data_IF_340676287818
#
_entry.id   IF_340676287818
#
_cell.length_a   1.000
_cell.length_b   1.000
_cell.length_c   1.000
_cell.angle_alpha   90.00
_cell.angle_beta   90.00
_cell.angle_gamma   90.00
#
_symmetry.space_group_name_H-M   'P 1'
#
loop_
_entity.id
_entity.type
_entity.pdbx_description
1 polymer ?
#
# COMPACT_ATOMS: atom_id res chain seq x y z
N UNK A 1 26.66 13.04 6.99
CA UNK A 1 25.22 12.55 6.97
C UNK A 1 24.59 12.00 6.26
N UNK A 2 24.13 10.72 6.34
CA UNK A 2 23.68 10.05 5.38
C UNK A 2 22.03 10.15 5.18
N UNK A 3 21.64 10.50 3.86
CA UNK A 3 20.37 10.84 3.58
C UNK A 3 19.48 9.78 2.66
N UNK A 4 18.85 8.80 3.27
CA UNK A 4 18.01 8.06 2.52
C UNK A 4 16.66 8.66 2.04
N UNK A 5 16.24 8.54 1.07
CA UNK A 5 15.08 9.04 0.03
C UNK A 5 14.26 7.71 0.40
N UNK A 6 13.00 8.05 0.23
CA UNK A 6 11.90 6.88 0.30
C UNK A 6 12.06 6.46 -1.01
N UNK A 7 12.14 5.27 -1.32
CA UNK A 7 12.05 5.10 -2.78
C UNK A 7 10.70 5.02 -3.20
N UNK A 8 10.07 5.59 -4.56
CA UNK A 8 9.18 5.84 -5.21
C UNK A 8 8.83 5.81 -6.17
N UNK A 9 8.38 4.68 -7.12
CA UNK A 9 8.14 4.22 -8.31
C UNK A 9 6.73 4.56 -9.04
N UNK A 10 6.85 5.51 -10.22
CA UNK A 10 4.75 5.61 -10.61
C UNK A 10 5.34 5.51 -12.16
N UNK A 11 4.55 5.12 -13.08
CA UNK A 11 4.07 4.82 -14.47
C UNK A 11 3.22 3.53 -14.66
N UNK A 12 2.67 3.61 -15.76
CA UNK A 12 1.98 2.42 -16.28
C UNK A 12 2.48 1.03 -16.13
N UNK A 13 3.33 0.85 -16.33
CA UNK A 13 4.09 -0.43 -15.82
C UNK A 13 5.05 -0.80 -14.58
N UNK A 14 5.16 -0.08 -13.66
CA UNK A 14 5.88 -0.32 -12.10
C UNK A 14 5.77 -1.23 -11.74
N UNK A 15 4.76 -2.03 -11.77
CA UNK A 15 4.42 -3.50 -11.29
C UNK A 15 6.00 -4.35 -11.86
N UNK A 16 6.59 -4.55 -13.33
CA UNK A 16 7.31 -4.97 -13.97
C UNK A 16 8.78 -4.79 -13.35
N UNK A 17 8.63 -2.97 -12.52
CA UNK A 17 10.11 -2.79 -11.84
C UNK A 17 9.99 -3.83 -10.11
N UNK A 18 9.46 -3.76 -9.85
CA UNK A 18 9.05 -4.62 -8.34
C UNK A 18 10.55 -5.77 -8.24
N UNK A 19 10.89 -6.48 -9.20
CA UNK A 19 12.24 -6.85 -9.02
C UNK A 19 13.30 -6.07 -8.48
N UNK A 20 13.31 -4.76 -9.63
CA UNK A 20 14.50 -4.14 -9.54
C UNK A 20 14.47 -3.46 -7.99
N UNK A 21 13.86 -2.66 -7.67
CA UNK A 21 13.75 -2.44 -6.20
C UNK A 21 13.59 -2.87 -4.99
N UNK A 22 12.96 -4.57 -5.22
CA UNK A 22 12.81 -4.73 -3.73
C UNK A 22 13.43 -5.73 -3.83
N UNK A 23 14.26 -6.77 -4.34
CA UNK A 23 15.62 -7.29 -4.21
C UNK A 23 16.74 -7.11 -3.37
N UNK A 24 16.80 -5.87 -3.52
CA UNK A 24 18.17 -5.34 -2.36
C UNK A 24 17.61 -5.49 -1.06
N UNK A 25 16.21 -5.80 -0.89
CA UNK A 25 15.55 -5.89 0.34
C UNK A 25 15.72 -7.12 0.94
N UNK A 26 15.13 -8.56 -0.01
CA UNK A 26 15.07 -9.44 0.14
C UNK A 26 14.88 -10.54 -0.90
N UNK A 27 14.27 -11.93 0.03
CA UNK A 27 13.83 -12.61 -0.91
C UNK A 27 12.56 -13.04 -1.14
N UNK A 28 11.70 -13.25 0.28
CA UNK A 28 10.69 -13.71 0.47
C UNK A 28 9.50 -12.25 0.84
N UNK A 29 8.71 -12.09 0.14
CA UNK A 29 7.63 -11.06 0.57
C UNK A 29 6.09 -11.79 0.99
N UNK A 30 5.94 -11.33 1.98
CA UNK A 30 4.40 -11.51 2.35
C UNK A 30 3.28 -10.50 1.91
N UNK A 31 1.99 -10.67 0.46
CA UNK A 31 1.49 -9.76 0.37
C UNK A 31 0.11 -9.59 1.35
N UNK A 32 -0.05 -7.99 1.63
CA UNK A 32 -0.96 -8.06 3.03
C UNK A 32 -2.54 -7.44 2.53
N UNK A 33 -3.34 -7.37 2.51
CA UNK A 33 -4.40 -6.04 2.11
C UNK A 33 -5.53 -5.96 2.45
N UNK A 34 -6.78 -5.37 1.86
CA UNK A 34 -7.74 -5.06 1.94
C UNK A 34 -8.29 -6.41 0.94
N UNK A 35 -9.23 -6.74 0.81
CA UNK A 35 -10.04 -8.23 -0.15
C UNK A 35 -9.89 -7.57 -1.38
N UNK A 36 -10.41 -6.09 -1.78
CA UNK A 36 -10.55 -5.62 -2.90
C UNK A 36 -9.19 -5.34 -4.14
N UNK A 37 -8.30 -4.76 -3.00
CA UNK A 37 -6.84 -4.39 -3.34
C UNK A 37 -6.20 -5.75 -3.40
N UNK A 38 -6.28 -6.52 -2.55
CA UNK A 38 -5.54 -8.10 -3.21
C UNK A 38 -6.31 -8.36 -4.36
N UNK A 39 -7.21 -8.99 -4.48
CA UNK A 39 -8.46 -9.02 -5.92
C UNK A 39 -7.27 -8.36 -7.04
N UNK A 40 -6.81 -6.90 -6.82
CA UNK A 40 -6.24 -6.20 -7.82
C UNK A 40 -5.41 -6.32 -7.95
N UNK A 41 -4.68 -6.38 -6.90
CA UNK A 41 -2.79 -6.13 -7.28
C UNK A 41 -2.12 -7.18 -6.80
N UNK A 42 -2.44 -8.56 -6.37
CA UNK A 42 -1.90 -9.80 -5.38
C UNK A 42 -1.49 -10.66 -7.10
N UNK A 43 -2.22 -10.33 -7.93
CA UNK A 43 -1.67 -11.76 -8.99
C UNK A 43 -0.59 -10.50 -10.16
N UNK A 44 -0.73 -9.56 -10.31
CA UNK A 44 -0.11 -8.58 -10.88
C UNK A 44 1.32 -8.41 -10.29
N UNK A 45 1.58 -8.76 -8.77
CA UNK A 45 2.59 -8.69 -8.22
C UNK A 45 3.22 -9.99 -8.20
N UNK A 46 2.53 -11.20 -8.19
CA UNK A 46 2.85 -12.57 -8.66
C UNK A 46 3.33 -12.46 -9.95
N UNK A 47 3.00 -12.41 -11.14
CA UNK A 47 3.26 -12.71 -12.30
C UNK A 47 4.46 -11.05 -12.62
N UNK A 48 4.74 -10.23 -11.96
CA UNK A 48 6.06 -9.43 -11.92
C UNK A 48 7.15 -10.18 -11.37
N UNK A 49 6.77 -10.67 -10.20
CA UNK A 49 8.12 -11.47 -9.48
C UNK A 49 8.56 -12.80 -9.66
N UNK A 50 7.65 -13.53 -11.04
CA UNK A 50 7.78 -14.95 -11.39
C UNK A 50 8.76 -15.12 -12.08
N UNK A 51 9.66 -14.47 -12.11
CA UNK A 51 10.84 -14.67 -13.01
C UNK A 51 12.08 -13.94 -12.10
N UNK A 52 11.73 -13.41 -10.72
CA UNK A 52 12.73 -12.88 -9.99
C UNK A 52 12.83 -13.58 -8.81
N UNK A 53 13.99 -13.14 -8.30
CA UNK A 53 14.64 -14.14 -6.43
C UNK A 53 13.22 -14.02 -6.04
N UNK A 54 12.56 -13.07 -6.02
CA UNK A 54 11.42 -13.16 -5.05
C UNK A 54 10.04 -13.71 -4.82
N UNK A 55 10.22 -14.56 -3.37
CA UNK A 55 9.21 -15.55 -3.94
C UNK A 55 8.13 -14.77 -2.92
N UNK A 56 6.68 -15.21 -2.89
CA UNK A 56 5.19 -14.74 -2.01
C UNK A 56 5.32 -15.98 -1.29
N UNK A 57 5.33 -15.46 0.11
CA UNK A 57 5.07 -16.59 1.34
C UNK A 57 3.56 -16.77 1.40
N UNK A 58 2.93 -15.34 1.13
CA UNK A 58 1.27 -15.72 1.14
C UNK A 58 1.08 -14.46 1.07
N UNK A 59 -0.51 -14.60 1.24
CA UNK A 59 -1.35 -13.86 0.80
C UNK A 59 -2.66 -13.62 1.94
N UNK A 60 -2.60 -12.36 2.64
CA UNK A 60 -3.59 -12.19 3.60
C UNK A 60 -4.48 -10.75 3.86
N UNK A 61 -5.71 -11.21 3.92
CA UNK A 61 -6.21 -9.95 4.59
C UNK A 61 -5.98 -9.23 5.57
N UNK A 62 -5.95 -7.89 5.80
CA UNK A 62 -5.57 -7.46 7.05
C UNK A 62 -6.55 -7.15 8.34
N UNK A 63 -7.67 -7.31 7.59
CA UNK A 63 -9.10 -7.44 9.14
C UNK A 63 -9.78 -6.79 9.40
N UNK A 64 -9.56 -5.69 8.00
CA UNK A 64 -10.75 -4.78 8.16
C UNK A 64 -10.54 -3.67 9.10
N UNK A 65 -10.16 -3.75 9.63
CA UNK A 65 -9.48 -2.51 10.84
C UNK A 65 -8.31 -2.34 11.10
N UNK A 66 -7.47 -1.43 11.39
CA UNK A 66 -6.38 -1.18 11.72
C UNK A 66 -6.38 -1.23 13.44
N UNK A 67 -6.56 -3.21 14.09
CA UNK A 67 -5.97 -3.28 15.19
C UNK A 67 -4.87 -3.52 15.59
N UNK A 68 -4.96 -3.73 17.08
CA UNK A 68 -3.69 -4.46 17.38
C UNK A 68 -4.07 -5.92 17.45
N UNK A 69 -4.92 -6.20 17.59
CA UNK A 69 -5.60 -8.00 17.33
C UNK A 69 -5.30 -8.45 16.18
N UNK A 70 -5.86 -8.07 14.97
CA UNK A 70 -5.42 -8.15 13.22
C UNK A 70 -4.10 -8.34 13.39
N UNK A 71 -3.19 -7.13 14.10
CA UNK A 71 -1.67 -7.47 13.50
C UNK A 71 -0.84 -8.42 14.04
N UNK A 72 -1.54 -8.72 15.74
CA UNK A 72 -0.95 -10.05 16.45
C UNK A 72 -1.46 -11.70 15.59
N UNK A 73 -2.90 -11.22 14.82
CA UNK A 73 -3.40 -12.30 14.07
C UNK A 73 -2.04 -12.66 12.70
N UNK A 74 -2.30 -11.40 12.48
CA UNK A 74 -1.45 -11.65 10.96
C UNK A 74 0.47 -11.98 11.75
N UNK A 75 0.49 -11.24 12.45
CA UNK A 75 2.39 -12.11 12.80
C UNK A 75 2.43 -13.34 13.97
N UNK A 76 0.98 -14.32 13.83
CA UNK A 76 0.80 -15.74 14.06
C UNK A 76 1.05 -16.49 12.93
N UNK A 77 1.27 -16.59 11.97
CA UNK A 77 1.04 -16.72 10.34
C UNK A 77 2.67 -16.96 10.01
N UNK A 78 2.97 -18.49 9.90
CA UNK A 78 4.23 -18.65 9.33
C UNK A 78 5.09 -18.41 8.17
N UNK A 79 3.96 -17.87 7.27
CA UNK A 79 4.13 -17.19 6.13
C UNK A 79 4.48 -15.99 6.33
N UNK A 80 3.86 -15.35 7.39
CA UNK A 80 4.64 -13.48 7.57
C UNK A 80 5.37 -13.89 8.27
N UNK A 81 5.78 -14.76 9.13
CA UNK A 81 6.89 -14.38 10.25
C UNK A 81 7.88 -14.88 9.25
N UNK A 82 8.38 -15.95 7.81
CA UNK A 82 9.39 -16.22 6.86
C UNK A 82 9.43 -14.94 6.22
N UNK A 83 8.47 -14.14 5.68
CA UNK A 83 9.22 -13.21 5.05
C UNK A 83 9.85 -11.94 5.33
N UNK A 84 11.03 -11.90 4.33
CA UNK A 84 11.54 -10.55 4.66
C UNK A 84 11.43 -9.19 4.17
N UNK A 85 10.08 -9.43 3.51
CA UNK A 85 9.06 -7.89 3.04
C UNK A 85 8.23 -8.03 3.03
N UNK A 86 7.16 -6.89 3.24
CA UNK A 86 5.56 -7.03 3.46
C UNK A 86 5.51 -6.26 2.30
N UNK A 87 4.57 -6.48 1.68
CA UNK A 87 3.91 -5.92 0.66
C UNK A 87 2.21 -5.26 0.79
N UNK A 88 2.15 -4.16 1.29
CA UNK A 88 0.88 -3.60 1.69
C UNK A 88 0.02 -3.11 -0.07
N UNK A 89 -1.29 -4.05 0.30
CA UNK A 89 -1.84 -3.13 -0.91
C UNK A 89 -3.08 -3.04 -0.05
N UNK A 90 -3.81 -1.84 -1.05
CA UNK A 90 -4.83 -1.19 -0.35
C UNK A 90 -4.87 0.23 -0.18
N UNK A 91 -5.44 1.07 0.46
CA UNK A 91 -5.43 2.00 1.02
C UNK A 91 -5.26 2.25 2.73
N UNK A 92 -5.63 3.80 3.58
CA UNK A 92 -5.36 4.21 4.59
C UNK A 92 -5.30 2.58 5.76
N UNK A 93 -6.19 1.88 6.06
CA UNK A 93 -6.49 1.13 6.95
C UNK A 93 -5.62 0.17 7.34
N UNK A 94 -5.57 -0.70 5.62
CA UNK A 94 -4.58 -1.54 4.95
C UNK A 94 -3.01 -0.84 5.24
N UNK A 95 -2.73 -0.44 4.80
CA UNK A 95 -0.97 0.32 4.67
C UNK A 95 -1.10 0.42 6.15
N UNK A 96 -1.59 1.30 7.02
CA UNK A 96 -0.98 1.54 8.56
C UNK A 96 -0.96 0.27 9.60
N UNK A 97 -1.97 -0.91 9.10
CA UNK A 97 -1.64 -1.91 9.54
C UNK A 97 -0.81 -2.43 9.59
N UNK A 98 0.04 -2.65 8.14
CA UNK A 98 1.03 -3.31 7.78
C UNK A 98 2.29 -2.19 8.02
N UNK A 99 2.43 -0.85 8.03
CA UNK A 99 3.08 -0.65 8.74
C UNK A 99 3.83 -0.58 10.17
N UNK A 100 2.55 -0.52 10.97
CA UNK A 100 3.31 -1.18 12.31
C UNK A 100 3.63 -2.59 12.78
N UNK A 101 3.24 -3.63 11.84
CA UNK A 101 3.65 -5.03 11.56
C UNK A 101 4.88 -5.12 10.94
N UNK A 102 5.42 -3.98 10.00
CA UNK A 102 6.86 -3.73 9.51
C UNK A 102 7.72 -2.83 10.45
N UNK A 103 6.71 -2.23 11.46
CA UNK A 103 7.94 -1.87 12.42
C UNK A 103 8.24 -2.53 13.49
N UNK A 104 7.05 -2.77 14.08
CA UNK A 104 7.63 -4.18 14.92
C UNK A 104 8.39 -5.53 14.90
N UNK A 105 8.05 -5.82 13.78
CA UNK A 105 9.27 -6.78 13.24
C UNK A 105 10.51 -6.54 12.53
N UNK A 106 10.68 -5.40 12.18
CA UNK A 106 12.23 -4.45 11.54
C UNK A 106 12.06 -4.96 10.67
N UNK A 107 11.16 -5.22 9.28
CA UNK A 107 11.12 -5.60 7.67
C UNK A 107 11.15 -3.85 7.24
N UNK A 108 11.52 -4.41 5.78
CA UNK A 108 11.06 -3.27 4.80
C UNK A 108 10.07 -3.77 4.38
N UNK A 109 9.14 -2.73 4.15
CA UNK A 109 7.78 -2.27 3.86
C UNK A 109 7.50 -1.71 2.30
N UNK A 110 6.53 -2.19 1.92
CA UNK A 110 6.26 -1.01 0.41
C UNK A 110 4.78 -1.27 0.09
N UNK A 111 4.57 0.15 -0.01
CA UNK A 111 3.37 0.46 -0.58
C UNK A 111 2.54 0.39 -1.76
N UNK A 112 1.27 -0.52 -2.20
CA UNK A 112 1.03 -0.60 -3.38
C UNK A 112 -0.92 -0.16 -3.57
N UNK A 113 -0.36 1.22 -3.30
CA UNK A 113 -1.64 2.16 -2.86
C UNK A 113 -2.80 1.64 -4.21
N UNK A 114 -4.03 1.41 -4.16
CA UNK A 114 -4.78 1.18 -4.51
C UNK A 114 -6.17 2.12 -4.52
N UNK A 115 -6.65 3.00 -6.08
CA UNK A 115 -7.60 3.85 -6.27
C UNK A 115 -8.95 3.17 -5.37
N UNK A 116 -9.11 2.24 -4.80
CA UNK A 116 -10.33 2.16 -4.43
C UNK A 116 -10.39 2.38 -3.25
N UNK A 117 -9.60 3.03 -2.83
CA UNK A 117 -9.93 4.43 -1.45
C UNK A 117 -9.87 5.85 -1.05
N UNK A 118 -9.76 5.99 -3.16
CA UNK A 118 -10.10 7.66 -2.74
C UNK A 118 -11.58 8.29 -2.57
N UNK A 119 -12.46 7.30 -2.31
CA UNK A 119 -14.01 7.69 -2.02
C UNK A 119 -13.80 7.94 -0.10
N UNK A 120 -13.22 7.00 0.46
CA UNK A 120 -12.90 6.88 2.16
C UNK A 120 -11.40 8.54 2.05
N UNK A 121 -10.91 8.67 1.32
CA UNK A 121 -9.92 10.05 1.63
C UNK A 121 -10.77 10.99 1.32
N UNK A 122 -11.32 11.08 0.17
CA UNK A 122 -12.53 12.15 -0.85
C UNK A 122 -13.75 12.72 0.92
N UNK A 123 -14.18 11.33 0.99
CA UNK A 123 -15.26 11.16 2.19
C UNK A 123 -14.28 12.05 3.52
N UNK A 124 -13.46 11.37 3.88
CA UNK A 124 -12.40 12.14 5.02
C UNK A 124 -12.43 13.82 4.95
N UNK A 125 -12.11 14.12 3.85
CA UNK A 125 -11.48 15.49 3.47
C UNK A 125 -13.01 16.41 3.90
N UNK A 126 -13.53 15.74 2.93
CA UNK A 126 -15.02 16.61 3.16
C UNK A 126 -15.78 16.52 4.57
N UNK A 127 -15.06 15.82 5.55
CA UNK A 127 -15.37 15.85 6.72
C UNK A 127 -14.68 16.76 7.80
N UNK A 128 -14.01 17.06 7.11
CA UNK A 128 -12.89 18.43 7.84
C UNK A 128 -13.52 19.59 7.98
N UNK A 129 -12.93 20.02 9.51
CA UNK A 129 -13.48 21.55 8.97
C UNK A 129 -12.70 22.91 8.32
N UNK A 130 -11.66 22.30 7.28
CA UNK A 130 -11.27 23.10 6.76
C UNK A 130 -12.34 23.52 5.45
N UNK A 131 -12.56 22.21 4.47
CA UNK A 131 -13.90 22.87 3.75
C UNK A 131 -15.60 22.92 4.33
N UNK A 132 -15.41 23.12 5.77
CA UNK A 132 -17.21 24.00 6.02
C UNK A 132 -16.81 25.24 5.79
N UNK A 133 -15.28 26.34 5.92
CA UNK A 133 -15.03 27.26 5.68
C UNK A 133 -14.72 28.28 4.25
N UNK A 134 -15.26 27.40 3.55
CA UNK A 134 -14.55 27.37 1.60
C UNK A 134 -15.71 28.40 0.99
N UNK A 135 -15.79 29.40 0.55
CA UNK A 135 -16.48 30.25 -0.03
C UNK A 135 -17.51 29.52 -0.84
N UNK A 136 -17.24 28.10 -1.48
CA UNK A 136 -18.20 27.47 -2.70
C UNK A 136 -18.26 26.04 -1.69
N UNK A 137 -19.18 25.45 -2.17
CA UNK A 137 -19.46 23.55 -2.21
C UNK A 137 -17.83 22.99 -2.78
N UNK A 138 -17.57 22.23 -1.89
CA UNK A 138 -16.49 20.94 -2.48
C UNK A 138 -17.20 19.98 -2.42
N UNK A 139 -17.02 19.34 -3.39
CA UNK A 139 -17.78 18.09 -4.37
C UNK A 139 -16.49 17.13 -4.08
N UNK A 140 -17.11 16.00 -3.95
CA UNK A 140 -16.46 14.47 -4.53
C UNK A 140 -15.53 14.90 -5.65
N UNK A 141 -16.06 14.89 -6.63
CA UNK A 141 -15.49 15.07 -8.05
C UNK A 141 -14.31 16.15 -8.31
N UNK A 142 -14.29 17.40 -7.31
CA UNK A 142 -13.69 18.48 -7.47
C UNK A 142 -12.35 17.74 -6.91
N UNK A 143 -12.32 17.44 -6.00
CA UNK A 143 -11.15 16.59 -5.19
C UNK A 143 -10.37 15.50 -6.00
N UNK A 144 -11.47 14.72 -6.54
CA UNK A 144 -10.80 13.45 -7.08
C UNK A 144 -9.93 14.25 -8.51
N UNK A 145 -10.97 14.77 -9.40
CA UNK A 145 -10.50 15.55 -10.51
C UNK A 145 -8.95 16.69 -10.24
N UNK A 146 -8.88 17.20 -8.83
CA UNK A 146 -7.84 17.99 -8.45
C UNK A 146 -6.45 16.91 -8.54
N UNK A 147 -6.62 15.63 -8.00
CA UNK A 147 -6.05 14.68 -7.65
C UNK A 147 -5.15 13.90 -8.71
N UNK A 148 -6.49 13.54 -10.06
CA UNK A 148 -5.91 12.92 -11.07
C UNK A 148 -4.92 14.44 -12.30
N UNK A 149 -5.65 15.29 -11.90
CA UNK A 149 -4.52 16.49 -12.76
C UNK A 149 -3.47 16.79 -12.25
N UNK A 150 -2.86 16.29 -10.71
CA UNK A 150 -1.66 16.36 -10.09
C UNK A 150 -1.20 15.40 -10.90
N UNK A 151 -1.49 13.79 -10.58
CA UNK A 151 -1.01 12.96 -11.75
C UNK A 151 -0.87 13.23 -12.73
N UNK A 152 -1.45 13.40 -13.21
CA UNK A 152 -1.63 14.14 -15.17
C UNK A 152 -0.23 14.72 -15.43
N UNK A 153 0.32 15.81 -14.61
CA UNK A 153 1.06 16.77 -14.02
C UNK A 153 2.41 16.33 -13.54
N UNK A 154 2.51 14.98 -13.16
CA UNK A 154 3.87 14.54 -12.71
C UNK A 154 4.96 13.81 -14.03
N UNK A 155 5.57 14.40 -14.26
CA UNK A 155 6.42 14.39 -14.85
C UNK A 155 7.75 12.86 -15.14
#
# INVERSE_FOLDING_TARGET
>A
MRKYYPNYSIGTDTYADIPMVCEKYGTKAVIIGGKRALAAAADLIKEAVKDSKITITGVFEYGGEASREHIDELNSHQEVVDADMIFACGGGKAIDTCKVLAQESKRPFFTFPTLDDMDAVITKALSGIDVRKWPYEVTPDMILDAVKKIEEVSF
#
